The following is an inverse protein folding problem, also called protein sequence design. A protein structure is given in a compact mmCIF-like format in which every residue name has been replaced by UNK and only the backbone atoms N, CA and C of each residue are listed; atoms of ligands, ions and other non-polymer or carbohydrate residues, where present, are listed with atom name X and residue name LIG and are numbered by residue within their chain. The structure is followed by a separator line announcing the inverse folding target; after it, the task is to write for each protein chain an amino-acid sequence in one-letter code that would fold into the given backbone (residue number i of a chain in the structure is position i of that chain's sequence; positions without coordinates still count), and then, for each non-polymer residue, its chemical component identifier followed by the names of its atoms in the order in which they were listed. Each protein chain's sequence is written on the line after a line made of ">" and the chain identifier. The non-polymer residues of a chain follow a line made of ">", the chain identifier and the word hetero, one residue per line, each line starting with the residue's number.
data_IF_700931241746
#
_entry.id   IF_700931241746
#
_cell.length_a   1.000
_cell.length_b   1.000
_cell.length_c   1.000
_cell.angle_alpha   90.00
_cell.angle_beta   90.00
_cell.angle_gamma   90.00
#
_symmetry.space_group_name_H-M   'P 1'
#
loop_
_entity.id
_entity.type
_entity.pdbx_description
1 polymer ?
#
# COMPACT_ATOMS: atom_id res chain seq x y z
N UNK A 1 -0.06 15.39 -20.85
CA UNK A 1 -1.10 15.41 -19.53
C UNK A 1 -1.88 16.41 -18.52
N UNK A 2 -2.60 17.32 -19.41
CA UNK A 2 -3.58 18.24 -19.12
C UNK A 2 -4.93 17.38 -18.74
N UNK A 3 -5.28 16.61 -20.07
CA UNK A 3 -6.41 15.69 -20.49
C UNK A 3 -6.64 14.75 -19.03
N UNK A 4 -5.55 14.25 -18.69
CA UNK A 4 -5.18 12.89 -17.25
C UNK A 4 -4.98 13.51 -16.30
N UNK A 5 -4.81 14.96 -15.85
CA UNK A 5 -5.09 15.71 -14.55
C UNK A 5 -6.97 16.04 -14.73
N UNK A 6 -7.34 16.64 -15.51
CA UNK A 6 -8.70 17.02 -15.76
C UNK A 6 -9.87 15.62 -15.53
N UNK A 7 -9.60 14.88 -15.93
CA UNK A 7 -10.24 13.37 -15.57
C UNK A 7 -10.06 12.74 -14.31
N UNK A 8 -9.19 13.05 -14.06
CA UNK A 8 -8.47 12.27 -12.38
C UNK A 8 -9.15 13.67 -11.58
N UNK A 9 -9.06 14.74 -11.84
CA UNK A 9 -10.01 15.72 -10.68
C UNK A 9 -11.63 15.75 -10.74
N UNK A 10 -12.56 14.97 -11.75
CA UNK A 10 -13.30 14.58 -12.24
C UNK A 10 -14.05 13.75 -11.30
N UNK A 11 -12.83 12.22 -11.13
CA UNK A 11 -12.77 11.36 -11.10
C UNK A 11 -13.05 11.64 -9.14
N UNK A 12 -12.47 12.29 -8.80
CA UNK A 12 -11.81 12.49 -7.40
C UNK A 12 -12.89 13.26 -7.18
N UNK A 13 -13.45 13.94 -7.32
CA UNK A 13 -14.68 15.25 -7.51
C UNK A 13 -16.10 14.16 -6.81
N UNK A 14 -16.12 13.22 -7.74
CA UNK A 14 -17.41 12.12 -7.62
C UNK A 14 -17.20 11.56 -6.82
N UNK A 15 -15.95 10.92 -6.37
CA UNK A 15 -16.09 10.08 -5.37
C UNK A 15 -16.20 10.98 -3.93
N UNK A 16 -15.36 11.75 -3.82
CA UNK A 16 -16.03 12.61 -2.74
C UNK A 16 -17.63 13.16 -2.57
N UNK A 17 -17.83 13.42 -3.51
CA UNK A 17 -19.37 13.72 -3.39
C UNK A 17 -20.03 12.30 -2.77
N UNK A 18 -19.70 11.37 -4.00
CA UNK A 18 -20.47 9.97 -3.62
C UNK A 18 -20.19 9.59 -1.54
N UNK A 19 -18.66 9.93 -0.69
CA UNK A 19 -18.24 9.45 0.23
C UNK A 19 -19.58 10.28 1.10
N UNK A 20 -19.14 11.70 1.02
CA UNK A 20 -20.03 12.62 1.42
C UNK A 20 -21.26 12.77 1.83
N UNK A 21 -22.40 11.97 0.79
CA UNK A 21 -23.68 11.19 0.96
C UNK A 21 -23.76 10.14 1.79
N UNK A 22 -22.65 9.49 1.85
CA UNK A 22 -23.19 8.24 3.08
C UNK A 22 -22.24 8.45 4.77
N UNK A 23 -21.92 9.79 4.91
CA UNK A 23 -21.40 10.08 6.28
C UNK A 23 -21.33 9.15 7.28
N UNK A 24 -22.53 8.23 7.51
CA UNK A 24 -22.17 7.25 8.44
C UNK A 24 -21.87 6.36 8.51
N UNK A 25 -21.20 5.89 6.82
CA UNK A 25 -20.53 4.53 6.79
C UNK A 25 -18.94 5.22 6.51
N UNK A 26 -19.20 6.30 6.23
CA UNK A 26 -17.45 6.99 6.10
C UNK A 26 -17.11 7.03 8.04
N UNK A 27 -17.77 7.33 8.47
CA UNK A 27 -17.48 7.34 10.09
C UNK A 27 -17.69 6.07 10.60
N UNK A 28 -18.11 5.06 10.55
CA UNK A 28 -18.48 3.86 10.70
C UNK A 28 -16.46 3.07 10.71
N UNK A 29 -16.65 3.25 9.38
CA UNK A 29 -15.33 2.60 8.93
C UNK A 29 -14.19 3.50 9.13
N UNK A 30 -13.83 4.63 9.33
CA UNK A 30 -12.91 5.01 9.96
C UNK A 30 -12.74 5.14 11.63
N UNK A 31 -13.60 4.89 12.53
CA UNK A 31 -13.73 4.56 13.98
C UNK A 31 -12.76 2.73 13.85
N UNK A 32 -14.08 1.98 12.74
CA UNK A 32 -13.41 0.10 12.48
C UNK A 32 -11.55 0.33 12.45
N UNK A 33 -10.93 0.95 11.50
CA UNK A 33 -9.81 0.63 11.42
C UNK A 33 -9.19 1.59 12.29
N UNK A 34 -9.40 2.93 13.31
CA UNK A 34 -8.49 3.24 14.37
C UNK A 34 -8.56 2.24 15.01
N UNK A 35 -9.39 1.61 15.51
CA UNK A 35 -9.67 0.64 16.82
C UNK A 35 -8.67 -0.61 15.97
N UNK A 36 -8.87 -1.03 15.12
CA UNK A 36 -7.54 -2.19 14.49
C UNK A 36 -6.39 -1.88 14.88
N UNK A 37 -6.04 -0.23 14.16
CA UNK A 37 -5.01 0.14 14.69
C UNK A 37 -4.04 0.24 15.69
N UNK A 38 -5.16 0.53 17.44
CA UNK A 38 -4.75 1.05 18.35
C UNK A 38 -4.48 -0.58 18.76
N UNK A 39 -5.37 -1.66 18.11
CA UNK A 39 -5.33 -3.13 18.66
C UNK A 39 -3.95 -3.57 18.15
N UNK A 40 -3.18 -3.11 17.23
CA UNK A 40 -1.99 -3.50 16.91
C UNK A 40 -0.50 -3.03 17.62
N UNK A 41 -0.89 -1.60 17.73
CA UNK A 41 -0.07 -0.94 18.97
C UNK A 41 0.16 -1.18 20.17
N UNK A 42 -1.12 -1.70 20.83
CA UNK A 42 -1.44 -2.48 22.22
C UNK A 42 -0.65 -3.86 21.88
N UNK A 43 -0.79 -4.32 20.86
CA UNK A 43 -0.32 -5.88 20.70
C UNK A 43 0.90 -5.56 20.92
N UNK A 44 2.20 -4.78 20.10
CA UNK A 44 3.16 -4.35 20.47
C UNK A 44 4.02 -4.63 21.68
N UNK A 45 2.83 -3.40 22.44
CA UNK A 45 3.05 -2.97 23.38
C UNK A 45 2.97 -4.21 24.66
N UNK A 46 2.45 -5.23 24.67
CA UNK A 46 2.25 -6.25 25.04
C UNK A 46 3.61 -7.22 25.37
N UNK A 47 3.50 -7.24 24.03
CA UNK A 47 5.29 -8.12 23.37
C UNK A 47 6.77 -7.28 24.13
N UNK A 48 6.51 -5.91 24.20
CA UNK A 48 7.60 -5.51 24.55
C UNK A 48 7.58 -4.85 26.16
N UNK A 49 6.53 -5.73 27.00
CA UNK A 49 6.74 -5.77 28.19
C UNK A 49 7.19 -7.34 28.80
N UNK A 50 7.81 -7.77 28.24
CA UNK A 50 7.99 -9.42 27.88
C UNK A 50 9.44 -9.11 27.30
N UNK A 51 9.84 -8.30 26.83
CA UNK A 51 11.24 -8.23 26.23
C UNK A 51 11.73 -6.55 25.47
N UNK A 52 13.06 -6.39 25.80
CA UNK A 52 13.87 -5.21 25.68
C UNK A 52 13.86 -4.70 24.46
N UNK A 53 14.15 -6.16 23.19
CA UNK A 53 14.02 -5.19 21.79
C UNK A 53 13.98 -6.61 21.01
N UNK A 54 13.14 -6.54 20.04
CA UNK A 54 13.14 -7.67 18.91
C UNK A 54 14.31 -7.20 17.65
N UNK A 55 15.08 -8.21 18.13
CA UNK A 55 16.43 -8.20 17.38
C UNK A 55 17.20 -6.78 17.42
N UNK A 56 17.22 -5.83 16.50
CA UNK A 56 18.62 -4.27 16.54
C UNK A 56 16.79 -3.43 16.62
N UNK A 57 15.90 -3.83 16.55
CA UNK A 57 14.28 -2.77 17.25
C UNK A 57 14.29 -2.75 18.74
N UNK A 58 14.15 -1.44 18.75
CA UNK A 58 13.66 -0.98 20.36
C UNK A 58 11.94 -0.78 19.72
N UNK A 59 11.75 -0.93 21.61
CA UNK A 59 10.28 -0.44 21.13
C UNK A 59 9.42 0.63 20.67
N UNK A 60 9.96 2.02 20.48
CA UNK A 60 9.39 3.13 19.72
C UNK A 60 9.92 3.08 18.25
N UNK A 61 11.46 2.14 17.77
CA UNK A 61 11.63 1.90 16.59
C UNK A 61 10.09 1.12 15.49
N UNK A 62 9.94 0.23 16.54
CA UNK A 62 8.90 -0.97 16.31
C UNK A 62 7.49 -0.13 15.74
N UNK A 63 7.42 0.87 16.64
CA UNK A 63 5.65 1.40 17.09
C UNK A 63 6.04 2.76 15.66
N UNK A 64 7.10 3.09 15.05
CA UNK A 64 7.13 3.79 14.37
C UNK A 64 7.44 3.26 12.79
N UNK A 65 7.68 1.90 12.79
CA UNK A 65 7.37 0.51 11.88
C UNK A 65 6.13 0.55 11.45
N UNK A 66 5.24 0.24 12.70
CA UNK A 66 3.82 0.27 12.39
C UNK A 66 3.24 1.44 11.90
N UNK A 67 3.40 2.50 12.46
CA UNK A 67 2.90 3.78 11.83
C UNK A 67 3.36 3.93 10.46
N UNK A 68 4.42 3.72 9.99
CA UNK A 68 5.04 3.76 8.67
C UNK A 68 4.05 2.39 7.77
N UNK A 69 4.08 1.42 8.21
CA UNK A 69 3.45 0.91 7.67
C UNK A 69 1.67 1.22 6.99
N UNK A 70 1.15 1.72 8.13
CA UNK A 70 0.13 1.94 8.54
C UNK A 70 -0.47 3.07 7.07
N UNK A 71 0.87 3.93 7.34
CA UNK A 71 0.74 5.16 6.53
C UNK A 71 0.62 4.95 4.78
N UNK A 72 1.63 3.39 4.41
CA UNK A 72 1.81 2.80 3.39
C UNK A 72 0.24 2.25 2.63
N UNK A 73 -0.05 1.65 4.34
CA UNK A 73 -1.38 0.29 3.73
C UNK A 73 -2.40 1.68 3.35
N UNK A 74 -2.93 2.60 4.24
CA UNK A 74 -4.11 3.48 4.09
C UNK A 74 -3.82 4.49 2.70
N UNK A 75 -2.26 4.82 2.08
CA UNK A 75 -2.44 5.61 1.10
C UNK A 75 -2.67 4.62 -0.09
N UNK A 76 -2.36 3.11 0.09
CA UNK A 76 -2.78 2.53 -1.05
C UNK A 76 -4.09 1.85 -1.17
N UNK A 77 -4.93 1.88 0.01
CA UNK A 77 -6.33 1.99 0.31
C UNK A 77 -6.90 2.90 -0.35
N UNK A 78 -6.51 4.13 -0.10
CA UNK A 78 -7.10 5.54 -0.38
C UNK A 78 -7.31 5.89 -2.45
N UNK A 79 -6.00 5.86 -2.93
CA UNK A 79 -5.92 5.61 -3.97
C UNK A 79 -6.25 4.29 -5.12
N UNK A 80 -6.22 3.36 -4.37
CA UNK A 80 -5.76 2.07 -5.68
C UNK A 80 -6.59 0.71 -4.98
N UNK A 81 -6.78 0.64 -3.57
CA UNK A 81 -7.55 -1.03 -3.43
C UNK A 81 -8.80 -0.98 -3.83
N UNK A 82 -9.85 -0.27 -3.92
CA UNK A 82 -11.25 0.02 -3.91
C UNK A 82 -11.18 -0.47 -5.37
N UNK A 83 -10.60 0.11 -6.21
CA UNK A 83 -10.37 0.23 -7.80
C UNK A 83 -9.60 -1.08 -8.40
N UNK A 84 -8.51 -1.65 -7.85
CA UNK A 84 -8.03 -3.02 -8.17
C UNK A 84 -8.86 -4.26 -7.35
N UNK A 85 -9.29 -4.00 -6.47
CA UNK A 85 -10.22 -5.01 -6.10
C UNK A 85 -11.37 -5.39 -6.43
N UNK A 86 -12.26 -4.34 -7.58
CA UNK A 86 -13.19 -4.50 -8.10
C UNK A 86 -13.17 -5.10 -9.57
N UNK A 87 -11.77 -5.25 -9.76
CA UNK A 87 -11.49 -5.81 -11.57
C UNK A 87 -11.96 -6.89 -11.80
N UNK A 88 -11.87 -7.72 -11.04
CA UNK A 88 -12.54 -9.38 -10.98
C UNK A 88 -13.81 -9.73 -11.24
N UNK A 89 -14.80 -8.51 -10.50
CA UNK A 89 -16.22 -7.99 -10.41
C UNK A 89 -16.39 -7.47 -12.51
N UNK A 90 -15.69 -6.30 -12.73
CA UNK A 90 -15.67 -6.13 -13.81
C UNK A 90 -15.48 -6.77 -15.00
N UNK A 91 -14.44 -7.85 -14.52
CA UNK A 91 -14.48 -8.79 -15.69
C UNK A 91 -15.34 -9.59 -16.15
N UNK A 92 -15.73 -10.46 -14.57
CA UNK A 92 -17.28 -11.22 -14.68
C UNK A 92 -18.40 -10.47 -15.21
N UNK A 93 -18.67 -9.41 -15.40
CA UNK A 93 -19.46 -8.79 -15.28
C UNK A 93 -20.01 -7.79 -17.24
N UNK A 94 -18.56 -8.52 -17.50
CA UNK A 94 -18.43 -7.70 -18.57
C UNK A 94 -18.48 -5.66 -18.87
N UNK A 95 -18.37 -5.31 -17.61
CA UNK A 95 -18.54 -3.90 -17.27
C UNK A 95 -17.23 -3.42 -17.42
N UNK A 96 -15.91 -4.14 -17.86
CA UNK A 96 -14.74 -3.67 -17.83
C UNK A 96 -14.39 -3.31 -19.56
N UNK A 97 -15.54 -3.53 -20.80
CA UNK A 97 -15.63 -2.81 -21.79
C UNK A 97 -16.10 -1.51 -21.68
N UNK A 98 -16.25 -1.21 -20.59
CA UNK A 98 -17.23 0.65 -20.67
C UNK A 98 -15.97 1.13 -20.38
N UNK A 99 -14.64 0.83 -19.40
CA UNK A 99 -13.32 1.17 -19.38
C UNK A 99 -12.58 1.26 -20.62
N UNK A 100 -12.59 0.19 -21.02
CA UNK A 100 -11.40 0.05 -22.05
C UNK A 100 -12.16 0.99 -23.41
N UNK A 101 -13.11 0.98 -23.80
CA UNK A 101 -13.25 1.85 -25.11
C UNK A 101 -12.77 3.38 -24.88
N UNK A 102 -12.31 3.34 -22.86
CA UNK A 102 -12.31 5.33 -23.02
C UNK A 102 -10.34 5.93 -23.75
N UNK A 103 -10.72 6.93 -23.99
CA UNK A 103 -9.41 7.47 -24.90
C UNK A 103 -8.03 7.70 -23.85
N UNK A 104 -8.19 6.63 -22.95
CA UNK A 104 -7.43 6.83 -21.99
C UNK A 104 -6.17 5.31 -22.21
N UNK A 105 -5.32 5.48 -21.21
CA UNK A 105 -4.75 4.24 -20.68
C UNK A 105 -5.42 3.42 -19.82
N UNK A 106 -6.08 1.94 -20.28
CA UNK A 106 -6.58 0.88 -19.48
C UNK A 106 -6.07 0.43 -17.88
N UNK A 107 -4.82 0.72 -17.94
CA UNK A 107 -4.58 0.31 -16.50
C UNK A 107 -4.62 1.54 -15.70
N UNK A 108 -4.70 3.19 -16.14
CA UNK A 108 -5.11 4.29 -15.52
C UNK A 108 -6.69 4.14 -14.96
N UNK A 109 -7.30 3.85 -16.09
CA UNK A 109 -9.10 4.05 -16.20
C UNK A 109 -9.06 2.80 -14.89
N UNK A 110 -9.21 1.35 -14.78
CA UNK A 110 -9.40 0.57 -13.95
C UNK A 110 -8.54 0.85 -12.47
N UNK A 111 -7.48 1.63 -12.34
CA UNK A 111 -6.88 1.98 -11.33
C UNK A 111 -7.25 3.39 -10.42
N UNK A 112 -8.06 4.17 -10.92
CA UNK A 112 -7.92 5.41 -10.45
C UNK A 112 -9.35 6.42 -10.51
N UNK A 113 -10.21 5.34 -10.47
CA UNK A 113 -11.80 5.54 -10.74
C UNK A 113 -12.43 6.05 -9.42
N UNK A 114 -12.02 5.69 -8.31
CA UNK A 114 -12.33 5.92 -7.09
C UNK A 114 -11.37 6.06 -5.84
N UNK A 115 -11.85 6.92 -4.44
CA UNK A 115 -10.73 7.51 -3.96
C UNK A 115 -11.61 6.92 -2.54
N UNK A 116 -10.97 6.86 -1.24
CA UNK A 116 -11.28 6.42 -0.66
C UNK A 116 -10.58 7.62 0.90
N UNK A 117 -11.71 8.28 1.34
CA UNK A 117 -11.25 9.43 2.68
C UNK A 117 -10.96 9.23 3.52
N UNK A 118 -11.74 8.15 4.13
CA UNK A 118 -11.42 7.59 5.12
C UNK A 118 -10.11 6.83 5.28
N UNK A 119 -10.12 6.37 4.29
CA UNK A 119 -8.30 6.08 4.32
C UNK A 119 -7.05 6.96 4.43
N UNK A 120 -7.46 8.64 3.79
CA UNK A 120 -6.61 9.63 3.95
C UNK A 120 -6.13 9.93 5.49
N UNK A 121 -7.90 9.66 5.98
CA UNK A 121 -7.40 10.02 7.85
C UNK A 121 -6.64 9.17 8.69
N UNK A 122 -6.75 8.23 8.15
CA UNK A 122 -6.30 6.89 9.16
C UNK A 122 -4.96 7.00 8.64
N UNK A 123 -4.51 7.12 7.26
CA UNK A 123 -2.82 7.26 6.74
C UNK A 123 -2.67 8.60 7.51
N UNK A 124 -3.29 9.97 8.31
CA UNK A 124 -2.80 10.59 8.87
C UNK A 124 -2.26 10.23 10.33
N UNK A 125 -3.49 9.72 10.87
CA UNK A 125 -3.64 9.05 12.32
C UNK A 125 -1.42 8.28 12.63
N UNK A 126 -1.34 7.21 10.83
CA UNK A 126 -0.36 6.16 11.23
C UNK A 126 0.92 7.67 11.02
N UNK A 127 1.32 8.98 10.61
CA UNK A 127 1.79 9.94 10.53
C UNK A 127 1.85 10.70 11.85
N UNK A 128 1.25 10.36 12.73
CA UNK A 128 1.03 11.06 13.97
C UNK A 128 1.77 9.92 14.79
N UNK A 129 1.30 8.90 14.69
CA UNK A 129 1.85 7.76 15.79
C UNK A 129 3.91 8.01 14.94
N UNK A 130 4.25 7.88 13.60
CA UNK A 130 5.36 8.26 13.40
C UNK A 130 6.13 9.57 14.45
N UNK A 131 5.43 10.54 14.35
CA UNK A 131 5.85 11.73 14.74
C UNK A 131 6.14 11.63 16.64
N UNK A 132 4.87 10.86 17.29
CA UNK A 132 4.85 10.73 18.14
C UNK A 132 6.09 9.82 18.71
N UNK A 133 6.87 8.43 17.86
CA UNK A 133 7.46 7.92 18.27
C UNK A 133 8.91 8.42 18.03
N UNK A 134 9.37 9.09 16.82
CA UNK A 134 10.64 10.42 16.64
C UNK A 134 11.17 10.97 17.94
N UNK A 135 9.69 11.71 18.26
CA UNK A 135 9.58 12.58 19.61
C UNK A 135 10.74 11.43 20.69
N UNK A 136 9.48 10.20 21.49
CA UNK A 136 10.19 9.24 22.05
C UNK A 136 11.82 8.79 21.95
N UNK A 137 12.18 8.91 21.09
CA UNK A 137 13.20 8.43 20.45
C UNK A 137 14.37 9.57 20.41
N UNK A 138 13.90 10.95 20.79
CA UNK A 138 15.13 11.99 20.82
C UNK A 138 15.38 12.38 19.78
N UNK A 139 14.69 11.57 18.11
CA UNK A 139 15.27 11.79 16.74
C UNK A 139 14.40 13.03 16.20
N UNK A 140 15.42 13.53 15.69
CA UNK A 140 14.89 14.71 14.79
C UNK A 140 15.69 14.97 13.54
N UNK A 141 14.98 13.92 12.43
CA UNK A 141 15.46 13.58 11.14
C UNK A 141 15.40 15.42 10.55
N UNK A 142 17.10 15.19 9.77
CA UNK A 142 16.95 15.89 8.88
C UNK A 142 15.95 15.81 7.46
N UNK A 143 16.16 17.43 6.73
CA UNK A 143 15.17 17.53 5.74
C UNK A 143 15.13 16.10 4.55
N UNK A 144 16.53 15.91 4.72
CA UNK A 144 17.06 14.59 3.29
C UNK A 144 16.25 13.54 3.71
N UNK A 145 16.20 12.94 5.40
CA UNK A 145 15.48 11.91 5.74
C UNK A 145 14.32 12.14 5.44
N UNK A 146 13.35 12.55 6.08
CA UNK A 146 12.17 13.54 5.77
C UNK A 146 11.65 13.23 4.10
N UNK A 147 12.74 13.70 3.31
CA UNK A 147 12.40 13.56 1.90
C UNK A 147 12.41 12.07 1.36
N UNK A 148 13.59 11.21 1.67
CA UNK A 148 14.26 9.58 1.16
C UNK A 148 13.17 9.28 1.75
N UNK A 149 12.49 9.53 3.24
CA UNK A 149 11.32 8.81 3.71
C UNK A 149 9.88 8.80 2.72
N UNK A 150 9.33 10.27 2.89
CA UNK A 150 8.69 10.59 1.83
C UNK A 150 7.98 9.80 0.30
N UNK A 151 9.68 9.88 -0.18
CA UNK A 151 9.64 9.96 -1.48
C UNK A 151 9.67 7.72 -1.38
N UNK A 152 10.22 6.87 -0.30
CA UNK A 152 9.97 5.69 0.31
C UNK A 152 8.61 5.59 -0.02
N UNK A 153 7.67 5.91 0.98
CA UNK A 153 6.57 5.92 1.04
C UNK A 153 5.73 5.41 -0.16
N UNK A 154 6.26 6.33 -1.04
CA UNK A 154 5.51 6.36 -2.42
C UNK A 154 5.80 4.87 -3.37
N UNK A 155 7.06 4.58 -3.30
CA UNK A 155 7.54 3.25 -3.67
C UNK A 155 6.65 2.02 -2.72
N UNK A 156 6.48 2.26 -1.75
CA UNK A 156 5.72 1.05 -0.86
C UNK A 156 4.58 1.25 -1.11
N UNK A 157 3.84 2.18 -1.82
CA UNK A 157 2.54 1.97 -2.38
C UNK A 157 2.41 1.51 -3.86
N UNK A 158 3.24 1.68 -4.68
CA UNK A 158 4.16 1.32 -5.92
C UNK A 158 3.70 -0.29 -5.52
N UNK A 159 4.52 -1.30 -5.06
CA UNK A 159 4.76 -2.22 -4.66
C UNK A 159 3.49 -2.80 -4.32
N UNK A 160 2.46 -2.50 -3.36
CA UNK A 160 1.37 -2.87 -3.55
C UNK A 160 0.72 -3.05 -4.38
N UNK A 161 0.42 -1.80 -5.45
CA UNK A 161 -0.42 -1.35 -6.50
C UNK A 161 -0.61 -2.62 -7.35
N UNK A 162 0.70 -2.88 -7.41
CA UNK A 162 2.00 -3.57 -7.97
C UNK A 162 1.06 -5.29 -8.10
N UNK A 163 1.65 -5.42 -7.11
CA UNK A 163 1.09 -7.19 -6.79
C UNK A 163 0.00 -7.06 -6.94
N UNK A 164 -0.81 -6.47 -5.85
CA UNK A 164 -2.32 -6.37 -5.93
C UNK A 164 -2.93 -6.62 -7.62
N UNK A 165 -2.66 -5.69 -8.55
CA UNK A 165 -2.69 -5.68 -9.76
C UNK A 165 -2.27 -6.63 -10.68
N UNK A 166 -1.41 -7.54 -10.27
CA UNK A 166 -0.91 -8.78 -11.11
C UNK A 166 -2.06 -9.82 -10.71
N UNK A 167 -2.51 -9.72 -8.95
CA UNK A 167 -3.39 -10.68 -8.40
C UNK A 167 -4.89 -10.78 -9.27
N UNK A 168 -5.46 -8.81 -9.51
CA UNK A 168 -6.60 -8.93 -9.32
C UNK A 168 -6.76 -9.53 -11.12
N UNK A 169 -5.36 -9.49 -12.30
CA UNK A 169 -5.60 -9.52 -13.58
C UNK A 169 -5.60 -11.49 -13.97
N UNK A 170 -5.58 -12.11 -12.83
CA UNK A 170 -5.32 -13.77 -12.75
C UNK A 170 -7.02 -13.53 -12.86
N UNK A 171 -7.88 -12.69 -13.01
CA UNK A 171 -9.81 -12.88 -12.75
C UNK A 171 -10.15 -13.12 -14.46
N UNK A 172 -8.71 -12.47 -15.41
CA UNK A 172 -9.37 -13.17 -17.15
C UNK A 172 -8.89 -14.41 -17.22
N UNK A 173 -8.54 -15.36 -16.16
CA UNK A 173 -8.73 -16.77 -16.43
C UNK A 173 -9.42 -17.46 -15.41
N UNK A 174 -9.43 -17.07 -13.72
CA UNK A 174 -10.44 -17.27 -13.13
C UNK A 174 -11.26 -16.61 -12.91
N UNK A 175 -12.61 -17.38 -13.01
CA UNK A 175 -13.78 -16.37 -12.74
C UNK A 175 -13.67 -16.02 -11.35
N UNK A 176 -13.30 -17.14 -10.43
CA UNK A 176 -13.39 -16.17 -8.52
C UNK A 176 -12.25 -16.09 -8.22
N UNK A 177 -11.48 -14.97 -8.89
CA UNK A 177 -9.88 -13.99 -8.42
C UNK A 177 -10.15 -13.65 -7.27
N UNK A 178 -11.61 -13.05 -6.44
CA UNK A 178 -11.75 -12.12 -5.90
C UNK A 178 -10.68 -12.35 -4.45
N UNK A 179 -11.40 -13.73 -4.29
CA UNK A 179 -10.22 -14.55 -2.67
C UNK A 179 -8.98 -14.04 -2.74
N UNK A 180 -8.34 -14.19 -4.07
CA UNK A 180 -6.97 -14.02 -4.02
C UNK A 180 -6.39 -12.23 -3.97
N UNK A 181 -7.36 -11.12 -3.95
CA UNK A 181 -7.46 -9.78 -4.01
C UNK A 181 -7.53 -9.38 -2.30
N UNK A 182 -8.49 -10.29 -1.87
CA UNK A 182 -8.71 -10.13 -0.10
C UNK A 182 -7.87 -11.21 0.23
N UNK A 183 -7.34 -12.14 -0.16
CA UNK A 183 -5.91 -12.94 0.55
C UNK A 183 -4.72 -11.93 0.75
N UNK A 184 -4.38 -11.23 -0.48
CA UNK A 184 -3.26 -10.60 -0.62
C UNK A 184 -3.17 -9.48 0.69
N UNK A 185 -4.07 -8.91 0.99
CA UNK A 185 -4.76 -7.78 1.86
C UNK A 185 -4.17 -8.55 3.56
N UNK A 186 -4.18 -9.79 3.69
CA UNK A 186 -3.77 -10.13 4.95
C UNK A 186 -2.27 -10.36 4.75
N UNK A 187 -1.85 -10.85 3.86
CA UNK A 187 -0.46 -10.87 3.67
C UNK A 187 0.76 -9.48 3.53
N UNK A 188 -0.09 -8.59 3.18
CA UNK A 188 0.16 -7.23 3.52
C UNK A 188 0.93 -7.13 5.04
N UNK A 189 0.15 -7.51 6.08
CA UNK A 189 0.07 -7.43 7.37
C UNK A 189 1.84 -7.17 7.67
N UNK A 190 2.57 -9.10 6.75
CA UNK A 190 3.50 -9.11 7.05
C UNK A 190 4.65 -8.05 7.53
N UNK A 191 4.56 -6.64 6.35
CA UNK A 191 5.59 -5.54 6.46
C UNK A 191 5.22 -4.68 7.60
N UNK A 192 4.49 -5.11 8.26
CA UNK A 192 4.40 -4.74 9.90
C UNK A 192 5.48 -4.85 10.68
N UNK A 193 6.34 -5.99 10.59
CA UNK A 193 6.89 -6.81 11.19
C UNK A 193 8.54 -6.44 10.93
N UNK A 194 9.07 -6.13 12.20
CA UNK A 194 10.77 -6.62 12.07
C UNK A 194 11.05 -7.02 10.71
N UNK A 195 12.11 -7.00 10.25
CA UNK A 195 12.47 -7.80 9.53
C UNK A 195 13.52 -9.11 9.95
N UNK A 196 14.10 -8.50 10.71
CA UNK A 196 14.60 -9.48 11.84
C UNK A 196 14.40 -10.40 12.59
N UNK A 197 12.69 -10.51 12.55
CA UNK A 197 12.33 -11.70 12.73
C UNK A 197 12.64 -12.81 12.02
N UNK A 198 12.38 -12.97 10.79
CA UNK A 198 12.09 -13.95 9.31
C UNK A 198 13.51 -14.43 9.16
N UNK A 199 13.09 -15.98 9.06
CA UNK A 199 14.36 -16.27 8.50
C UNK A 199 14.90 -16.02 7.42
N UNK A 200 16.64 -16.43 7.04
CA UNK A 200 17.35 -15.71 5.92
C UNK A 200 16.27 -15.62 4.45
N UNK A 201 16.15 -17.12 4.03
CA UNK A 201 15.48 -17.04 3.26
C UNK A 201 14.10 -16.30 3.09
N UNK A 202 13.45 -16.42 3.85
CA UNK A 202 12.25 -15.64 3.96
C UNK A 202 12.33 -14.08 3.16
N UNK A 203 13.59 -13.31 3.97
CA UNK A 203 13.63 -12.04 3.88
C UNK A 203 14.24 -12.06 2.32
N UNK A 204 14.99 -13.26 2.10
CA UNK A 204 15.57 -13.29 0.58
C UNK A 204 14.12 -12.90 -0.27
N UNK A 205 12.99 -13.84 -0.20
CA UNK A 205 12.13 -14.04 -1.03
C UNK A 205 11.08 -12.66 -1.11
N UNK A 206 11.07 -12.31 0.19
CA UNK A 206 9.93 -11.25 0.58
C UNK A 206 10.73 -9.92 0.43
N UNK A 207 12.24 -9.89 0.29
CA UNK A 207 12.68 -8.74 -0.07
C UNK A 207 12.82 -8.31 -1.25
N UNK A 208 13.63 -9.21 -2.11
CA UNK A 208 13.60 -8.89 -3.89
C UNK A 208 12.35 -9.44 -4.35
N UNK A 209 11.70 -11.02 -4.78
CA UNK A 209 10.90 -11.43 -5.31
C UNK A 209 9.70 -11.25 -5.09
N UNK A 210 8.86 -10.86 -4.04
CA UNK A 210 7.65 -10.04 -3.29
C UNK A 210 7.66 -9.09 -2.36
N UNK A 211 8.87 -7.85 -3.08
CA UNK A 211 9.60 -6.91 -2.08
C UNK A 211 8.26 -6.40 -0.86
N UNK A 212 7.74 -7.22 -0.19
CA UNK A 212 6.45 -6.89 1.15
C UNK A 212 7.25 -6.29 1.69
N UNK A 213 8.21 -6.85 2.04
CA UNK A 213 8.95 -6.77 3.77
C UNK A 213 9.63 -5.49 3.57
N UNK A 214 10.42 -4.84 2.85
CA UNK A 214 11.57 -3.94 2.69
C UNK A 214 10.13 -2.84 2.57
N UNK A 215 9.17 -2.75 1.97
CA UNK A 215 7.90 -0.89 1.76
C UNK A 215 8.03 -0.29 2.90
N UNK A 216 7.81 -1.22 4.07
CA UNK A 216 7.51 -0.07 5.61
C UNK A 216 9.19 0.03 6.26
N UNK A 217 9.73 -1.56 5.87
CA UNK A 217 11.54 -1.66 7.25
C UNK A 217 12.29 -0.59 6.47
N UNK A 218 12.41 -0.51 5.21
CA UNK A 218 13.55 0.17 4.78
C UNK A 218 12.61 1.92 5.26
N UNK A 219 11.88 2.58 5.25
CA UNK A 219 11.41 3.40 5.12
C UNK A 219 11.75 4.49 6.93
N UNK A 220 11.10 3.34 7.49
CA UNK A 220 11.50 3.12 8.75
C UNK A 220 12.69 3.71 9.47
N UNK A 221 13.73 2.64 8.53
CA UNK A 221 15.01 2.69 9.01
C UNK A 221 15.72 4.11 8.46
N UNK A 222 15.89 5.03 7.48
CA UNK A 222 15.71 5.72 7.26
C UNK A 222 15.50 7.13 7.88
N UNK A 223 14.73 6.92 8.90
CA UNK A 223 13.95 7.82 9.55
C UNK A 223 14.69 7.81 11.07
N UNK A 224 14.87 6.75 11.55
CA UNK A 224 15.14 6.23 13.18
C UNK A 224 16.82 6.31 12.74
N UNK A 225 17.82 5.47 12.11
CA UNK A 225 19.28 5.51 11.69
C UNK A 225 19.69 6.57 10.77
N UNK A 226 20.60 7.72 11.62
CA UNK A 226 21.55 7.87 10.85
C UNK A 226 22.71 7.29 10.53
N UNK A 227 21.75 5.99 9.50
CA UNK A 227 22.82 5.21 8.68
C UNK A 227 24.13 6.21 7.86
N UNK A 228 25.25 5.70 8.24
CA UNK A 228 26.44 5.40 7.20
C UNK A 228 26.48 5.31 5.73
N UNK A 229 24.94 4.99 5.41
CA UNK A 229 24.80 4.11 3.75
C UNK A 229 22.90 4.70 3.84
N UNK A 230 22.75 5.35 3.69
CA UNK A 230 21.08 5.50 3.19
C UNK A 230 20.80 4.95 1.94
N UNK A 231 22.44 5.43 1.36
CA UNK A 231 21.88 5.42 -0.61
C UNK A 231 21.79 3.53 -0.71
N UNK A 232 22.31 2.39 0.01
CA UNK A 232 21.89 1.40 -0.87
C UNK A 232 20.98 0.93 -0.63
N UNK A 233 20.08 1.33 0.38
CA UNK A 233 18.49 0.83 1.52
C UNK A 233 17.61 1.65 0.64
N UNK A 234 17.77 2.49 -0.37
CA UNK A 234 16.77 3.51 -0.81
C UNK A 234 17.01 2.57 -2.44
N UNK A 235 18.42 2.68 -2.95
CA UNK A 235 18.67 1.98 -4.12
C UNK A 235 17.73 0.73 -3.92
N UNK A 236 17.96 -0.60 -3.18
CA UNK A 236 17.19 -2.17 -3.46
C UNK A 236 15.60 -1.46 -3.48
N UNK A 237 15.03 -0.10 -2.73
CA UNK A 237 13.51 -0.37 -2.72
C UNK A 237 13.01 0.31 -3.96
N UNK A 238 13.76 1.21 -4.41
CA UNK A 238 13.74 1.79 -6.04
C UNK A 238 13.89 0.78 -6.81
N UNK A 239 14.58 -0.59 -7.13
CA UNK A 239 15.31 -1.37 -7.95
C UNK A 239 13.82 -2.33 -8.17
N UNK A 240 13.63 -2.91 -6.61
CA UNK A 240 12.54 -4.06 -6.45
C UNK A 240 11.40 -3.07 -6.49
N UNK A 241 10.76 -2.05 -6.18
CA UNK A 241 9.62 -1.79 -6.82
C UNK A 241 9.68 -1.08 -8.67
N UNK A 242 10.81 -0.83 -8.83
CA UNK A 242 10.53 -0.70 -10.59
C UNK A 242 10.65 -1.62 -10.92
N UNK A 243 10.94 -3.05 -10.69
CA UNK A 243 11.34 -4.20 -11.36
C UNK A 243 9.54 -4.49 -11.46
N UNK A 244 8.96 -4.86 -10.01
CA UNK A 244 7.30 -5.01 -9.77
C UNK A 244 6.48 -4.19 -10.44
N UNK A 245 6.82 -2.86 -10.19
CA UNK A 245 5.87 -2.51 -10.93
C UNK A 245 5.59 -2.48 -12.67
N UNK A 246 6.99 -2.48 -13.45
CA UNK A 246 7.28 -3.15 -15.00
C UNK A 246 6.64 -3.95 -15.14
N UNK A 247 6.81 -5.45 -14.19
CA UNK A 247 6.21 -6.47 -14.13
C UNK A 247 4.81 -6.49 -14.15
N UNK A 248 3.85 -5.71 -13.62
CA UNK A 248 2.73 -5.68 -13.33
C UNK A 248 1.99 -5.06 -14.41
N UNK A 249 3.03 -3.62 -14.91
CA UNK A 249 2.40 -3.62 -16.41
C UNK A 249 2.31 -4.19 -17.51
N UNK A 250 3.42 -5.12 -17.43
CA UNK A 250 3.44 -6.42 -18.52
C UNK A 250 2.64 -7.45 -18.78
N UNK A 251 2.61 -7.97 -17.06
CA UNK A 251 1.26 -8.85 -16.78
C UNK A 251 0.25 -7.93 -17.08
N UNK A 252 -0.27 -6.90 -16.88
CA UNK A 252 -1.77 -6.38 -16.88
C UNK A 252 -2.19 -5.94 -18.94
N UNK A 253 -0.76 -6.01 -19.66
CA UNK A 253 -1.05 -6.11 -21.01
C UNK A 253 -1.43 -7.37 -21.11
N UNK A 254 -0.88 -8.33 -21.11
CA UNK A 254 -0.78 -9.63 -21.63
C UNK A 254 -2.13 -10.04 -21.22
N UNK A 255 -2.68 -10.01 -20.07
CA UNK A 255 -3.90 -10.36 -19.67
C UNK A 255 -5.02 -9.66 -20.56
N UNK A 256 -5.08 -8.46 -21.09
CA UNK A 256 -5.91 -8.09 -22.26
C UNK A 256 -6.03 -8.29 -23.23
N UNK A 257 -4.70 -9.01 -24.01
CA UNK A 257 -5.13 -9.88 -25.02
C UNK A 257 -5.85 -11.48 -24.82
N UNK A 258 -5.81 -11.84 -23.54
CA UNK A 258 -7.13 -12.94 -23.36
C UNK A 258 -8.26 -12.51 -22.56
N UNK A 259 -8.36 -11.38 -22.64
CA UNK A 259 -9.90 -11.20 -22.19
C UNK A 259 -10.78 -11.03 -23.47
N UNK A 260 -11.74 -11.74 -22.92
CA UNK A 260 -13.36 -12.24 -23.92
C UNK A 260 -14.04 -11.65 -23.26
N UNK A 261 -15.22 -10.94 -23.69
CA UNK A 261 -16.47 -9.92 -23.01
C UNK A 261 -17.02 -11.65 -22.19
N UNK A 262 -17.48 -11.06 -21.23
CA UNK A 262 -18.93 -11.88 -21.16
C UNK A 262 -20.07 -11.27 -21.25
N UNK A 263 -20.35 -10.54 -22.18
CA UNK A 263 -21.47 -10.04 -22.83
C UNK A 263 -21.59 -10.38 -24.29
N UNK A 264 -20.92 -10.85 -24.67
CA UNK A 264 -20.62 -11.62 -26.50
C UNK A 264 -21.37 -13.03 -26.22
#
# INVERSE_FOLDING_TARGET
>A
MRRYIEIYSIMLRNSLIREMSFKANFLLWMIVEILWFCGQIVFFSIIFGQVDRIGDWTKWEVVLLVGTHQMIAQLFQAFFFVNVANIPELVRTGRLDSLLVLPIDSQFAVSTKQFALDSIVNAALGGVVVCVSLSQLGIMPNPMSILLYLVALGFGVAVHYSIMLCLAAVSFWIVRAQGLVYGYFNFLNIARYPDVIFPRIFRMIFGWVVPVVIIANIPARLLIKSFGQPVPLMLHLVIASTIVFWLSRVFWKFALRHYSSASS
#
